data_IF_895606472153
#
_entry.id   IF_895606472153
#
_cell.length_a   1.000
_cell.length_b   1.000
_cell.length_c   1.000
_cell.angle_alpha   90.00
_cell.angle_beta   90.00
_cell.angle_gamma   90.00
#
_symmetry.space_group_name_H-M   'P 1'
#
loop_
_entity.id
_entity.type
_entity.pdbx_description
1 polymer ?
#
# COMPACT_ATOMS: atom_id res chain seq x y z
N UNK A 1 -6.35 -31.78 -17.54
CA UNK A 1 -5.39 -31.64 -16.19
C UNK A 1 -4.14 -30.48 -16.15
N UNK A 2 -2.49 -31.73 -16.27
CA UNK A 2 -1.55 -31.23 -16.21
C UNK A 2 -1.62 -29.59 -17.42
N UNK A 3 -1.90 -30.52 -18.22
CA UNK A 3 -1.76 -29.06 -19.45
C UNK A 3 -2.76 -27.89 -19.10
N UNK A 4 -3.80 -28.32 -18.62
CA UNK A 4 -4.49 -26.76 -17.97
C UNK A 4 -3.84 -26.19 -16.81
N UNK A 5 -3.38 -27.11 -15.66
CA UNK A 5 -2.57 -26.29 -14.58
C UNK A 5 -1.07 -25.97 -15.27
N UNK A 6 -0.31 -26.36 -16.36
CA UNK A 6 0.76 -25.78 -17.08
C UNK A 6 0.16 -24.07 -17.71
N UNK A 7 -1.18 -24.27 -18.33
CA UNK A 7 -1.37 -23.09 -19.42
C UNK A 7 -2.11 -22.23 -18.04
N UNK A 8 -2.60 -22.52 -16.93
CA UNK A 8 -3.03 -22.01 -15.80
C UNK A 8 -1.72 -20.85 -14.97
N UNK A 9 -0.64 -21.77 -14.83
CA UNK A 9 1.02 -21.02 -14.62
C UNK A 9 1.48 -19.98 -15.92
N UNK A 10 1.28 -20.37 -16.98
CA UNK A 10 1.80 -19.94 -17.96
C UNK A 10 1.20 -18.36 -18.43
N UNK A 11 -0.12 -18.24 -17.76
CA UNK A 11 -1.06 -17.59 -18.56
C UNK A 11 -1.38 -16.45 -17.03
N UNK A 12 -1.26 -17.26 -16.21
CA UNK A 12 -1.82 -15.85 -14.79
C UNK A 12 -0.57 -14.50 -14.77
N UNK A 13 -1.40 -13.69 -15.27
CA UNK A 13 -0.12 -12.67 -15.17
C UNK A 13 0.22 -12.36 -13.69
N UNK A 14 0.03 -13.11 -12.66
CA UNK A 14 0.65 -12.71 -11.57
C UNK A 14 1.27 -13.24 -11.21
N UNK A 15 2.30 -14.44 -11.62
CA UNK A 15 2.91 -15.15 -11.52
C UNK A 15 4.31 -14.39 -12.25
N UNK A 16 4.16 -14.14 -13.39
CA UNK A 16 5.72 -14.34 -14.11
C UNK A 16 5.86 -12.67 -13.95
N UNK A 17 5.23 -11.66 -12.88
CA UNK A 17 5.71 -10.30 -12.74
C UNK A 17 6.00 -9.65 -10.77
N UNK A 18 5.51 -11.17 -10.14
CA UNK A 18 5.92 -11.33 -8.62
C UNK A 18 7.13 -11.30 -7.86
N UNK A 19 7.09 -10.85 -7.43
CA UNK A 19 8.28 -10.59 -6.21
C UNK A 19 9.03 -12.09 -5.72
N UNK A 20 8.18 -13.00 -5.92
CA UNK A 20 8.76 -14.48 -5.34
C UNK A 20 9.42 -14.92 -6.88
N UNK A 21 9.14 -14.95 -8.02
CA UNK A 21 9.81 -15.05 -9.69
C UNK A 21 10.79 -14.26 -9.55
N UNK A 22 11.17 -12.61 -8.98
CA UNK A 22 12.30 -11.92 -9.09
C UNK A 22 13.08 -12.63 -7.65
N UNK A 23 12.80 -12.62 -6.63
CA UNK A 23 13.57 -13.31 -6.18
C UNK A 23 14.34 -15.05 -6.01
N UNK A 24 13.29 -15.71 -7.27
CA UNK A 24 14.62 -16.77 -7.88
C UNK A 24 15.01 -16.47 -9.23
N UNK A 25 15.30 -15.24 -9.47
CA UNK A 25 16.72 -14.98 -10.39
C UNK A 25 16.34 -14.34 -11.61
N UNK A 26 14.85 -13.79 -11.79
CA UNK A 26 14.79 -13.75 -13.09
C UNK A 26 14.38 -11.59 -13.18
N UNK A 27 15.62 -11.76 -13.39
CA UNK A 27 16.22 -10.02 -14.07
C UNK A 27 17.70 -10.19 -15.01
N UNK A 28 17.29 -9.75 -16.48
CA UNK A 28 18.82 -9.33 -16.79
C UNK A 28 19.92 -8.90 -16.11
N UNK A 29 21.07 -9.63 -15.79
CA UNK A 29 22.24 -9.31 -16.23
C UNK A 29 23.45 -9.67 -15.59
N UNK A 30 24.51 -10.75 -16.38
CA UNK A 30 25.89 -10.36 -15.78
C UNK A 30 26.57 -10.44 -14.34
N UNK A 31 27.02 -11.35 -14.11
CA UNK A 31 28.19 -11.11 -13.22
C UNK A 31 28.90 -12.32 -12.27
N UNK A 32 29.89 -13.46 -12.25
CA UNK A 32 30.33 -14.08 -10.95
C UNK A 32 30.69 -13.48 -10.06
N UNK A 33 30.84 -14.60 -9.33
CA UNK A 33 31.53 -15.00 -8.18
C UNK A 33 31.48 -15.93 -7.24
N UNK A 34 32.43 -16.73 -7.31
CA UNK A 34 32.74 -18.47 -6.20
C UNK A 34 33.41 -17.42 -5.19
N UNK A 35 32.39 -18.67 -3.89
CA UNK A 35 32.98 -18.87 -2.65
C UNK A 35 32.14 -18.64 -1.43
N UNK A 36 32.69 -19.83 -0.78
CA UNK A 36 32.82 -20.47 0.79
C UNK A 36 31.67 -19.93 1.94
N UNK A 37 31.32 -21.30 2.73
CA UNK A 37 31.01 -21.79 3.75
C UNK A 37 30.54 -20.43 4.78
N UNK A 38 29.46 -20.32 5.24
CA UNK A 38 29.10 -20.44 6.76
C UNK A 38 28.08 -20.96 7.53
N UNK A 39 28.18 -22.21 8.72
CA UNK A 39 27.05 -22.54 9.39
C UNK A 39 26.03 -21.23 9.32
N UNK A 40 24.38 -21.80 9.20
CA UNK A 40 23.13 -20.84 9.42
C UNK A 40 22.72 -21.01 11.14
N UNK A 41 23.24 -19.51 11.19
CA UNK A 41 22.54 -19.28 12.29
C UNK A 41 21.50 -18.87 11.79
N UNK A 42 20.07 -19.07 12.48
CA UNK A 42 18.77 -18.75 12.22
C UNK A 42 18.86 -16.96 11.57
N UNK A 43 18.86 -16.81 10.55
CA UNK A 43 18.66 -15.66 10.26
C UNK A 43 17.12 -15.26 10.57
N UNK A 44 16.96 -14.70 11.20
CA UNK A 44 15.63 -13.83 12.01
C UNK A 44 15.03 -13.20 10.07
N UNK A 45 14.17 -13.66 9.36
CA UNK A 45 13.80 -13.01 7.97
C UNK A 45 12.95 -11.87 8.68
N UNK A 46 13.89 -10.64 8.22
CA UNK A 46 13.14 -9.43 8.52
C UNK A 46 12.55 -8.60 7.03
N UNK A 47 11.36 -8.55 6.81
CA UNK A 47 10.72 -7.60 5.96
C UNK A 47 10.89 -6.15 5.43
N UNK A 48 11.51 -5.92 6.51
CA UNK A 48 12.48 -4.41 6.29
C UNK A 48 13.40 -4.73 6.05
N UNK A 49 14.27 -3.76 5.08
CA UNK A 49 15.44 -3.04 5.13
C UNK A 49 16.05 -1.48 4.56
N UNK A 50 16.77 -1.35 5.65
CA UNK A 50 17.73 -0.51 5.44
C UNK A 50 18.51 0.15 4.02
N UNK A 51 18.05 0.52 3.29
CA UNK A 51 18.36 0.52 1.93
C UNK A 51 20.03 1.34 1.72
N UNK A 52 20.89 0.33 1.20
CA UNK A 52 21.96 1.39 0.50
C UNK A 52 21.57 1.54 -0.49
N UNK A 53 21.74 3.01 -0.77
CA UNK A 53 21.39 4.39 -1.98
C UNK A 53 22.37 4.91 -2.73
N UNK A 54 22.38 4.84 -3.85
CA UNK A 54 23.40 5.69 -4.52
C UNK A 54 22.87 7.30 -5.10
N UNK A 55 24.06 8.11 -5.68
CA UNK A 55 23.55 8.94 -6.33
C UNK A 55 23.46 10.39 -5.22
N UNK A 56 23.02 11.59 -5.63
CA UNK A 56 23.00 12.62 -4.87
C UNK A 56 21.90 12.47 -4.09
N UNK A 57 22.26 12.60 -2.90
CA UNK A 57 21.05 12.02 -1.93
C UNK A 57 20.60 13.64 -1.03
N UNK A 58 19.18 13.53 -0.85
CA UNK A 58 18.47 14.72 -0.46
C UNK A 58 19.18 15.02 1.56
N UNK A 59 19.34 15.90 2.27
CA UNK A 59 19.89 16.00 3.03
C UNK A 59 18.44 16.06 4.53
N UNK A 60 18.93 15.71 5.35
CA UNK A 60 17.72 15.34 6.54
C UNK A 60 16.68 16.08 6.39
N UNK A 61 15.55 15.85 6.46
CA UNK A 61 14.54 16.60 6.43
C UNK A 61 12.90 15.93 6.72
N UNK A 62 12.47 16.80 7.15
CA UNK A 62 11.01 16.25 7.68
C UNK A 62 9.53 17.36 6.89
N UNK A 63 8.44 17.05 6.89
CA UNK A 63 7.80 17.74 6.30
C UNK A 63 7.64 18.14 5.22
N UNK A 64 8.78 17.27 4.30
CA UNK A 64 8.64 17.08 2.99
C UNK A 64 7.44 16.52 2.34
N UNK A 65 7.35 16.51 1.16
CA UNK A 65 6.32 15.41 0.22
C UNK A 65 6.86 14.82 -0.77
N UNK A 66 6.42 13.52 -0.67
CA UNK A 66 6.93 12.62 -2.20
C UNK A 66 5.33 12.00 -3.19
N UNK A 67 6.08 11.80 -4.32
CA UNK A 67 4.77 10.95 -4.73
C UNK A 67 5.47 10.17 -5.98
N UNK A 68 4.42 9.10 -6.45
CA UNK A 68 5.89 8.40 -7.24
C UNK A 68 5.10 8.15 -8.23
N UNK A 69 5.86 8.75 -9.60
CA UNK A 69 5.26 9.02 -11.31
C UNK A 69 6.09 8.06 -11.79
N UNK A 70 5.72 7.32 -12.98
CA UNK A 70 6.45 6.40 -13.90
C UNK A 70 7.43 5.28 -13.14
N UNK A 71 7.89 4.93 -11.93
CA UNK A 71 8.43 3.87 -11.05
C UNK A 71 9.54 5.41 -10.37
N UNK A 72 9.14 6.36 -10.33
CA UNK A 72 10.60 7.02 -9.85
C UNK A 72 9.51 8.07 -8.36
N UNK A 73 10.10 8.24 -7.70
CA UNK A 73 9.70 8.87 -6.74
C UNK A 73 10.63 10.29 -6.53
N UNK A 74 9.66 10.67 -6.51
CA UNK A 74 9.59 12.33 -6.49
C UNK A 74 9.60 13.23 -5.23
N UNK A 75 10.71 13.79 -4.61
CA UNK A 75 10.18 14.79 -2.90
C UNK A 75 11.21 16.07 -3.62
N UNK A 76 10.32 16.49 -3.14
CA UNK A 76 10.25 18.69 -3.22
C UNK A 76 10.15 18.62 -1.33
N UNK A 77 10.78 19.84 -0.83
CA UNK A 77 10.66 20.73 0.02
C UNK A 77 11.10 19.85 1.38
N UNK A 78 10.84 20.26 2.34
CA UNK A 78 10.77 19.80 3.75
C UNK A 78 11.17 21.12 4.73
N UNK A 79 11.82 20.50 5.79
CA UNK A 79 12.45 21.85 6.95
C UNK A 79 13.42 21.11 7.79
N UNK A 80 14.50 21.65 8.15
CA UNK A 80 15.89 21.13 8.76
C UNK A 80 16.02 22.99 9.91
N UNK A 81 15.94 22.37 11.05
CA UNK A 81 16.71 23.85 11.90
C UNK A 81 16.81 24.97 11.23
N UNK A 82 15.73 25.36 11.23
CA UNK A 82 14.76 26.97 10.40
C UNK A 82 15.24 27.12 9.11
N UNK A 83 15.36 25.78 8.09
CA UNK A 83 15.54 26.37 6.81
C UNK A 83 14.78 25.25 6.19
N UNK A 84 13.73 25.94 4.90
CA UNK A 84 13.09 25.30 4.70
C UNK A 84 13.58 24.67 2.98
N UNK A 85 13.77 23.87 2.54
CA UNK A 85 14.25 23.24 1.26
C UNK A 85 13.33 23.77 0.51
N UNK A 86 14.02 23.93 -1.06
CA UNK A 86 13.50 24.06 -2.89
C UNK A 86 13.43 23.15 -3.32
N UNK A 87 14.35 22.16 -3.15
CA UNK A 87 14.78 21.70 -3.97
C UNK A 87 14.25 20.23 -4.57
N UNK A 88 14.19 19.72 -5.62
CA UNK A 88 13.45 18.61 -6.44
C UNK A 88 14.57 17.23 -6.19
N UNK A 89 14.53 16.34 -5.70
CA UNK A 89 14.99 15.21 -5.90
C UNK A 89 14.52 14.07 -6.95
N UNK A 90 15.00 13.11 -7.65
CA UNK A 90 13.81 12.14 -7.84
C UNK A 90 15.11 10.49 -7.65
N UNK A 91 13.98 9.68 -6.68
CA UNK A 91 14.58 8.95 -6.21
C UNK A 91 14.02 7.55 -7.21
N UNK A 92 15.07 6.89 -8.30
CA UNK A 92 14.88 5.49 -8.87
C UNK A 92 14.62 4.63 -7.93
N UNK A 93 13.14 4.08 -8.03
CA UNK A 93 12.97 2.80 -6.75
C UNK A 93 13.28 1.48 -7.20
N UNK A 94 13.91 1.01 -8.73
CA UNK A 94 14.58 0.13 -8.90
C UNK A 94 15.41 0.16 -9.07
N UNK A 95 16.42 1.33 -8.86
CA UNK A 95 17.84 1.38 -8.93
C UNK A 95 18.28 1.69 -7.82
N UNK A 96 17.74 2.38 -7.07
CA UNK A 96 17.69 2.71 -5.11
C UNK A 96 18.94 3.65 -5.75
N UNK A 97 18.67 5.01 -6.78
CA UNK A 97 19.65 5.84 -6.77
C UNK A 97 18.77 7.18 -6.78
N UNK A 98 19.21 8.01 -5.86
CA UNK A 98 19.56 9.69 -6.06
C UNK A 98 19.53 10.53 -7.47
N UNK A 99 18.72 11.58 -7.81
CA UNK A 99 19.47 12.40 -8.71
C UNK A 99 18.73 13.74 -8.19
N UNK A 100 19.21 14.60 -7.87
CA UNK A 100 19.30 16.40 -7.79
C UNK A 100 18.56 16.93 -8.76
N UNK A 101 17.36 17.41 -9.43
CA UNK A 101 17.28 17.71 -10.44
C UNK A 101 16.78 19.39 -10.36
N UNK A 102 17.72 20.08 -11.80
CA UNK A 102 17.85 21.14 -11.41
C UNK A 102 16.76 21.47 -12.20
N UNK A 103 16.44 22.72 -12.29
CA UNK A 103 15.21 23.38 -13.11
C UNK A 103 15.77 24.54 -14.21
N UNK A 104 15.45 23.65 -15.61
CA UNK A 104 15.79 24.15 -16.66
C UNK A 104 15.78 26.02 -17.41
N UNK A 105 14.98 26.47 -16.31
CA UNK A 105 14.55 27.46 -16.84
C UNK A 105 13.13 28.24 -16.46
N UNK A 106 12.54 27.77 -15.50
CA UNK A 106 11.14 27.90 -14.87
C UNK A 106 11.21 28.61 -14.10
N UNK A 107 10.32 29.29 -12.97
CA UNK A 107 10.26 29.78 -11.37
C UNK A 107 11.22 28.70 -11.03
N UNK A 108 11.55 29.55 -9.75
CA UNK A 108 12.18 28.81 -8.46
C UNK A 108 11.42 28.66 -7.49
N UNK A 109 10.59 27.33 -7.06
CA UNK A 109 9.02 27.92 -5.92
C UNK A 109 10.35 27.82 -4.38
N UNK A 110 9.54 28.93 -3.72
CA UNK A 110 10.13 28.98 -2.26
C UNK A 110 10.23 27.66 -1.65
N UNK A 111 11.32 27.28 -0.62
CA UNK A 111 11.35 26.47 0.23
C UNK A 111 10.24 26.70 1.20
N UNK A 112 9.85 25.57 1.24
CA UNK A 112 8.32 25.04 2.26
C UNK A 112 8.52 23.33 2.47
N UNK A 113 7.96 23.42 3.50
CA UNK A 113 7.43 22.38 4.04
C UNK A 113 5.72 22.14 4.56
N UNK A 114 5.65 21.31 4.43
CA UNK A 114 3.97 20.66 5.02
C UNK A 114 2.64 21.07 3.61
N UNK A 115 3.44 21.01 2.37
CA UNK A 115 2.85 21.55 1.20
C UNK A 115 2.00 20.17 0.70
N UNK A 116 1.09 20.07 0.03
CA UNK A 116 0.15 19.41 -0.76
C UNK A 116 1.43 19.10 -2.16
N UNK A 117 0.72 17.45 -2.72
CA UNK A 117 1.70 17.42 -3.54
C UNK A 117 0.74 16.14 -4.16
N UNK A 118 0.56 16.18 -5.76
CA UNK A 118 0.39 15.19 -5.96
C UNK A 118 0.98 14.43 -8.21
N UNK A 119 1.40 13.84 -8.52
CA UNK A 119 1.12 13.80 -10.01
C UNK A 119 -0.30 14.28 -10.53
N UNK A 120 -0.09 14.44 -12.00
CA UNK A 120 -1.28 15.11 -12.19
C UNK A 120 -1.82 13.63 -12.76
N UNK A 121 -2.94 13.42 -13.79
CA UNK A 121 -3.96 12.46 -13.88
C UNK A 121 -3.46 11.67 -15.08
N UNK A 122 -2.50 12.15 -15.84
CA UNK A 122 -1.69 12.08 -17.11
C UNK A 122 -0.35 11.56 -16.89
N UNK A 123 0.12 11.51 -15.77
CA UNK A 123 1.52 11.08 -15.31
C UNK A 123 2.60 11.84 -16.56
N UNK A 124 2.34 13.24 -16.66
CA UNK A 124 3.09 14.02 -17.38
C UNK A 124 3.66 15.25 -16.40
N UNK A 125 3.47 15.33 -14.97
CA UNK A 125 3.65 16.60 -14.44
C UNK A 125 3.21 16.34 -13.23
N UNK A 126 3.83 17.16 -11.98
CA UNK A 126 3.62 17.24 -10.93
C UNK A 126 3.16 18.11 -10.24
N UNK A 127 1.94 18.07 -9.07
CA UNK A 127 1.47 19.68 -8.79
C UNK A 127 1.91 19.82 -7.62
N UNK A 128 2.08 20.97 -6.75
CA UNK A 128 2.24 21.64 -5.33
C UNK A 128 1.62 22.54 -5.34
N UNK A 129 0.39 22.81 -4.13
CA UNK A 129 -0.51 23.48 -3.54
C UNK A 129 0.50 23.69 -1.89
N UNK A 130 0.00 25.00 -1.85
CA UNK A 130 0.01 25.18 -0.11
C UNK A 130 1.74 25.25 0.34
N UNK A 131 1.59 24.61 2.05
CA UNK A 131 2.97 24.68 2.39
C UNK A 131 3.41 25.96 3.45
N UNK A 132 3.53 26.64 3.85
CA UNK A 132 4.67 27.29 5.06
C UNK A 132 6.38 27.22 4.52
N UNK A 133 6.80 28.28 4.80
CA UNK A 133 8.36 28.28 5.17
C UNK A 133 8.55 28.87 6.39
N UNK A 134 9.73 29.09 6.37
CA UNK A 134 11.09 29.06 7.61
C UNK A 134 10.05 29.68 9.02
N UNK A 135 9.16 30.91 8.53
CA UNK A 135 8.62 31.31 9.87
C UNK A 135 7.03 30.80 9.88
N UNK A 136 6.73 29.55 10.58
CA UNK A 136 5.82 28.54 10.51
C UNK A 136 4.35 28.99 10.06
N UNK A 137 3.73 29.18 9.47
CA UNK A 137 2.01 29.86 10.17
C UNK A 137 1.54 30.95 9.22
N UNK A 138 3.00 32.03 9.29
CA UNK A 138 3.00 33.42 8.94
C UNK A 138 2.80 33.30 7.29
N UNK A 139 4.22 32.37 6.49
CA UNK A 139 4.53 32.41 5.18
C UNK A 139 3.51 31.08 4.23
N UNK A 140 2.45 31.19 4.51
CA UNK A 140 1.37 30.27 4.29
C UNK A 140 1.39 30.90 2.21
N UNK A 141 2.21 29.97 1.53
CA UNK A 141 1.81 29.53 -0.04
C UNK A 141 0.09 29.52 -0.33
N UNK A 142 0.02 30.08 -1.36
CA UNK A 142 -1.77 29.96 -2.12
C UNK A 142 -1.76 29.52 -3.02
N UNK A 143 -0.43 29.63 -4.23
CA UNK A 143 -0.06 29.52 -5.47
C UNK A 143 -0.30 27.83 -6.20
N UNK A 144 -1.26 27.54 -7.17
CA UNK A 144 -0.64 26.18 -7.36
C UNK A 144 0.87 26.14 -8.46
N UNK A 145 1.29 25.38 -8.34
CA UNK A 145 2.68 25.21 -9.31
C UNK A 145 2.60 23.77 -9.90
N UNK A 146 2.98 23.58 -10.79
CA UNK A 146 3.42 22.73 -11.90
C UNK A 146 4.79 21.89 -11.99
N UNK A 147 5.40 21.01 -12.24
CA UNK A 147 6.90 20.75 -12.91
C UNK A 147 6.76 19.88 -14.39
N UNK A 148 7.10 20.23 -14.88
CA UNK A 148 7.05 19.56 -15.76
C UNK A 148 7.66 18.35 -16.31
N UNK A 149 7.72 16.74 -16.49
CA UNK A 149 8.35 15.76 -16.22
C UNK A 149 9.49 15.96 -17.64
N UNK A 150 8.54 15.98 -18.15
CA UNK A 150 9.33 16.57 -20.09
C UNK A 150 9.98 18.18 -20.46
N UNK A 151 9.90 18.83 -19.76
CA UNK A 151 10.88 20.22 -19.81
C UNK A 151 11.57 20.44 -18.93
N UNK A 152 11.49 19.62 -17.50
CA UNK A 152 11.80 19.99 -16.18
C UNK A 152 12.20 20.79 -15.98
N UNK A 153 10.55 21.99 -15.87
CA UNK A 153 11.04 23.47 -15.56
C UNK A 153 9.98 23.30 -14.66
N UNK A 154 9.71 24.17 -14.04
CA UNK A 154 8.59 24.85 -12.84
C UNK A 154 7.56 26.23 -13.33
N UNK A 155 6.58 25.76 -13.69
CA UNK A 155 5.51 27.11 -13.97
C UNK A 155 4.71 27.33 -12.62
N UNK A 156 4.13 28.22 -12.82
CA UNK A 156 2.97 28.89 -11.87
C UNK A 156 1.57 28.58 -12.71
N UNK A 157 0.96 27.84 -12.39
CA UNK A 157 -0.38 27.64 -13.04
C UNK A 157 -1.52 28.88 -12.89
N UNK A 158 -1.84 29.47 -13.71
CA UNK A 158 -2.88 30.23 -14.27
C UNK A 158 -3.94 29.71 -14.20
N UNK A 159 -4.46 29.93 -13.30
CA UNK A 159 -5.99 29.53 -12.80
C UNK A 159 -6.95 30.69 -12.52
N UNK A 160 -8.28 29.79 -12.61
CA UNK A 160 -9.37 31.14 -12.39
C UNK A 160 -10.33 30.37 -11.48
N UNK A 161 -11.48 31.23 -11.00
CA UNK A 161 -12.49 30.53 -10.04
C UNK A 161 -12.21 30.57 -8.44
N UNK A 162 -12.77 30.03 -8.00
CA UNK A 162 -12.95 29.89 -6.32
C UNK A 162 -11.79 29.12 -6.20
N UNK A 163 -10.70 30.14 -5.35
CA UNK A 163 -8.96 29.44 -5.04
C UNK A 163 -9.36 29.18 -3.49
N UNK A 164 -9.15 27.83 -3.22
CA UNK A 164 -8.43 27.42 -1.91
C UNK A 164 -7.57 28.61 -1.23
N UNK A 165 -7.69 28.70 0.15
CA UNK A 165 -7.06 28.98 1.10
C UNK A 165 -5.50 29.21 1.16
N UNK A 166 -4.37 29.82 1.12
CA UNK A 166 -3.22 29.45 1.52
C UNK A 166 -3.05 28.68 3.12
N UNK A 167 -2.16 27.41 2.86
CA UNK A 167 -2.28 27.19 4.07
C UNK A 167 -1.44 25.50 3.93
N UNK A 168 -1.46 25.15 5.05
CA UNK A 168 -0.59 23.69 5.55
C UNK A 168 -0.72 22.78 5.94
N UNK A 169 -0.28 21.35 5.22
CA UNK A 169 -1.13 20.51 5.71
C UNK A 169 -2.27 19.90 5.06
N UNK A 170 -2.44 20.05 4.17
CA UNK A 170 -3.93 19.83 3.27
C UNK A 170 -3.22 18.61 2.59
N UNK A 171 -4.15 17.93 1.93
CA UNK A 171 -3.90 16.87 1.21
C UNK A 171 -4.26 16.84 -0.24
N UNK A 172 -3.87 17.01 -1.09
CA UNK A 172 -4.04 16.60 -2.72
C UNK A 172 -3.87 15.63 -3.73
N UNK A 173 -5.24 14.94 -4.04
CA UNK A 173 -4.83 13.93 -4.75
C UNK A 173 -5.37 14.23 -6.49
N UNK A 174 -4.61 13.02 -6.93
CA UNK A 174 -5.64 13.57 -8.27
C UNK A 174 -6.56 11.90 -8.82
N UNK A 175 -7.62 12.39 -9.59
CA UNK A 175 -9.15 11.48 -9.60
C UNK A 175 -9.56 12.16 -10.91
N UNK A 176 -9.74 11.12 -11.69
CA UNK A 176 -10.14 12.03 -13.25
C UNK A 176 -10.05 12.71 -13.66
N UNK A 177 -8.74 13.55 -14.43
CA UNK A 177 -8.70 15.17 -14.48
C UNK A 177 -9.16 16.08 -13.73
N UNK A 178 -8.90 15.65 -12.64
CA UNK A 178 -9.45 16.57 -11.52
C UNK A 178 -9.10 16.41 -10.37
N UNK A 179 -7.78 17.35 -9.65
CA UNK A 179 -7.35 17.71 -8.09
C UNK A 179 -8.07 18.02 -6.97
N UNK A 180 -8.34 16.71 -5.93
CA UNK A 180 -8.97 17.48 -4.81
C UNK A 180 -7.81 17.77 -3.54
N UNK A 181 -8.49 18.79 -3.20
CA UNK A 181 -7.42 19.27 -1.94
C UNK A 181 -8.48 19.58 -0.89
N UNK A 182 -7.97 18.69 0.07
CA UNK A 182 -8.79 18.87 1.40
C UNK A 182 -8.33 18.89 3.04
N UNK A 183 -8.73 19.56 3.76
CA UNK A 183 -8.09 20.48 5.18
C UNK A 183 -7.13 21.04 4.75
N UNK A 184 -6.48 21.14 5.78
CA UNK A 184 -5.09 21.99 6.18
C UNK A 184 -5.21 22.73 6.97
N UNK A 185 -4.50 23.94 7.50
CA UNK A 185 -4.74 25.13 8.09
C UNK A 185 -3.75 26.44 7.78
N UNK A 186 -4.22 27.39 8.40
CA UNK A 186 -3.67 28.21 8.17
C UNK A 186 -2.54 28.93 9.22
N UNK A 187 -2.55 28.04 10.38
CA UNK A 187 -1.96 28.48 11.29
C UNK A 187 -2.42 28.78 12.52
N UNK A 188 -3.68 29.19 12.07
CA UNK A 188 -4.89 29.68 13.39
C UNK A 188 -6.50 29.25 12.98
N UNK A 189 -6.54 28.60 11.94
CA UNK A 189 -8.16 28.02 11.56
C UNK A 189 -7.19 26.70 11.06
N UNK A 190 -8.00 25.75 11.50
CA UNK A 190 -8.36 24.68 10.56
C UNK A 190 -9.27 24.58 10.02
N UNK A 191 -9.38 23.76 8.80
CA UNK A 191 -10.54 23.89 7.79
C UNK A 191 -10.80 22.46 7.31
N UNK A 192 -11.93 22.23 6.86
CA UNK A 192 -12.37 20.57 6.37
C UNK A 192 -13.03 20.62 4.97
N UNK A 193 -12.63 22.09 4.57
CA UNK A 193 -12.87 22.38 3.10
C UNK A 193 -12.73 21.23 2.38
N UNK A 194 -13.79 21.09 0.81
CA UNK A 194 -12.50 20.18 -0.58
C UNK A 194 -13.07 21.30 -1.10
N UNK A 195 -12.01 21.51 -2.04
CA UNK A 195 -11.51 22.09 -3.23
C UNK A 195 -11.27 21.12 -4.29
N UNK A 196 -11.69 21.84 -5.17
CA UNK A 196 -11.92 20.78 -6.95
C UNK A 196 -11.17 21.56 -7.73
N UNK A 197 -9.97 20.99 -8.45
CA UNK A 197 -9.15 21.73 -9.38
C UNK A 197 -9.34 21.34 -11.10
N UNK A 198 -10.13 21.47 -11.74
CA UNK A 198 -10.43 20.66 -13.31
C UNK A 198 -8.68 20.85 -13.93
N UNK A 199 -8.32 20.34 -14.04
CA UNK A 199 -6.73 20.17 -14.84
C UNK A 199 -6.98 20.42 -16.44
N UNK A 200 -8.35 20.43 -16.98
CA UNK A 200 -8.55 20.98 -18.58
C UNK A 200 -9.10 21.97 -18.48
N UNK A 201 -9.85 22.55 -17.56
CA UNK A 201 -10.41 24.01 -17.23
C UNK A 201 -9.46 25.12 -16.57
N UNK A 202 -8.81 24.58 -16.07
CA UNK A 202 -7.94 24.83 -15.27
C UNK A 202 -8.31 26.49 -14.34
N UNK A 203 -9.40 25.96 -13.78
CA UNK A 203 -10.09 26.28 -12.78
C UNK A 203 -10.37 25.94 -11.02
N UNK A 204 -10.48 26.45 -10.34
CA UNK A 204 -10.98 25.83 -8.88
C UNK A 204 -11.90 26.24 -9.08
N UNK A 205 -12.78 25.22 -7.81
CA UNK A 205 -14.10 25.59 -7.38
C UNK A 205 -14.10 24.88 -5.77
N UNK A 206 -14.84 25.41 -4.57
CA UNK A 206 -15.20 24.86 -3.42
C UNK A 206 -16.31 24.19 -4.07
N UNK A 207 -16.30 22.72 -3.90
CA UNK A 207 -17.17 21.60 -3.69
C UNK A 207 -18.19 21.70 -2.62
N UNK A 208 -19.18 21.90 -2.80
CA UNK A 208 -20.33 21.46 -1.97
C UNK A 208 -20.52 19.92 -1.76
N UNK A 209 -20.61 19.61 -0.66
CA UNK A 209 -20.43 18.25 0.43
C UNK A 209 -21.56 17.74 1.21
N UNK A 210 -22.06 16.75 0.96
CA UNK A 210 -23.21 16.22 1.66
C UNK A 210 -22.30 14.80 3.12
N UNK A 211 -23.46 14.45 3.57
CA UNK A 211 -23.09 13.43 4.27
C UNK A 211 -22.29 13.74 5.65
N UNK A 212 -21.60 12.87 6.49
CA UNK A 212 -20.46 12.61 7.26
C UNK A 212 -19.22 12.78 6.94
N UNK A 213 -18.82 14.47 6.96
CA UNK A 213 -17.87 14.84 6.73
C UNK A 213 -16.98 15.02 7.55
N UNK A 214 -15.10 14.87 7.45
CA UNK A 214 -14.75 14.50 8.71
C UNK A 214 -14.50 15.97 9.67
N UNK A 215 -13.89 16.23 10.45
CA UNK A 215 -14.12 17.37 11.42
C UNK A 215 -12.45 18.39 10.66
N UNK A 216 -12.66 19.70 11.04
CA UNK A 216 -11.33 20.55 10.51
C UNK A 216 -10.11 19.82 10.57
N UNK A 217 -9.17 19.51 9.99
CA UNK A 217 -7.82 19.03 10.49
C UNK A 217 -6.61 19.09 9.19
N UNK A 218 -5.52 18.76 9.93
CA UNK A 218 -3.93 18.97 8.70
C UNK A 218 -3.54 17.72 9.17
N UNK A 219 -2.59 17.40 8.17
CA UNK A 219 -1.50 16.00 8.33
C UNK A 219 -2.37 14.95 8.77
N UNK A 220 -3.18 14.87 8.55
CA UNK A 220 -4.72 13.51 7.65
C UNK A 220 -3.49 12.62 6.91
N UNK A 221 -3.41 11.41 5.76
CA UNK A 221 -3.32 11.30 4.60
C UNK A 221 -4.38 10.96 3.52
N UNK A 222 -4.70 11.31 2.96
CA UNK A 222 -5.57 11.22 1.77
C UNK A 222 -5.15 9.74 0.51
N UNK A 223 -6.05 9.10 0.45
CA UNK A 223 -5.25 7.83 -0.46
C UNK A 223 -6.23 7.93 -1.39
N UNK A 224 -6.15 7.24 -2.70
CA UNK A 224 -7.39 7.31 -3.83
C UNK A 224 -7.86 5.56 -4.21
N UNK A 225 -9.06 4.95 -4.68
CA UNK A 225 -9.28 3.61 -4.75
C UNK A 225 -10.01 3.88 -5.47
N UNK A 226 -10.13 3.20 -6.85
CA UNK A 226 -11.01 3.55 -7.94
C UNK A 226 -10.91 5.42 -8.05
N UNK A 227 -12.52 5.34 -8.17
CA UNK A 227 -13.04 6.89 -7.93
C UNK A 227 -13.10 7.30 -6.45
N UNK A 228 -13.07 6.53 -5.58
CA UNK A 228 -12.99 6.93 -4.40
C UNK A 228 -11.85 7.70 -3.74
N UNK A 229 -12.45 8.53 -2.86
CA UNK A 229 -10.81 9.38 -1.71
C UNK A 229 -11.36 8.79 -0.22
N UNK A 230 -10.70 8.48 0.30
CA UNK A 230 -10.42 8.03 1.64
C UNK A 230 -9.40 9.33 2.58
N UNK A 231 -9.78 9.52 3.46
CA UNK A 231 -9.27 10.70 4.58
C UNK A 231 -9.06 9.36 5.59
N UNK A 232 -7.64 9.64 6.22
CA UNK A 232 -7.36 8.88 7.19
C UNK A 232 -6.59 9.33 8.37
N UNK A 233 -7.19 9.32 9.66
CA UNK A 233 -6.35 9.96 10.47
C UNK A 233 -6.21 11.62 10.87
N UNK A 234 -5.16 12.26 11.39
CA UNK A 234 -5.27 13.71 11.14
C UNK A 234 -5.53 14.22 12.75
N UNK A 235 -5.91 15.75 12.43
CA UNK A 235 -5.94 16.05 13.57
C UNK A 235 -6.42 17.75 13.66
N UNK A 236 -6.21 17.98 15.05
CA UNK A 236 -5.94 19.87 15.28
C UNK A 236 -4.23 20.39 15.43
N UNK A 237 -3.75 20.88 16.46
CA UNK A 237 -2.56 20.66 16.78
C UNK A 237 -1.92 19.33 17.47
N UNK A 238 -2.96 18.59 17.96
CA UNK A 238 -2.98 17.48 18.72
C UNK A 238 -3.86 16.12 17.92
N UNK A 239 -3.70 15.20 17.61
CA UNK A 239 -4.64 13.89 17.48
C UNK A 239 -6.10 13.86 18.07
N UNK A 240 -6.99 13.69 17.75
CA UNK A 240 -8.12 13.29 18.36
C UNK A 240 -7.73 12.04 19.20
N UNK A 241 -8.77 12.17 20.34
CA UNK A 241 -8.42 10.85 21.94
C UNK A 241 -9.02 9.56 20.64
N UNK A 242 -8.58 8.31 21.40
CA UNK A 242 -8.72 7.14 20.31
C UNK A 242 -7.99 6.61 19.51
N UNK A 243 -9.25 5.59 18.74
CA UNK A 243 -8.75 5.13 17.89
C UNK A 243 -8.84 6.06 16.70
N UNK A 244 -7.95 5.69 15.11
CA UNK A 244 -7.89 6.78 14.35
C UNK A 244 -9.25 6.33 13.33
N UNK A 245 -9.83 7.55 12.93
CA UNK A 245 -10.88 7.89 12.27
C UNK A 245 -10.21 7.54 10.58
N UNK A 246 -11.23 7.31 10.07
CA UNK A 246 -11.49 7.04 7.93
C UNK A 246 -12.54 7.64 7.70
N UNK A 247 -12.58 8.02 6.78
CA UNK A 247 -13.64 8.87 6.01
C UNK A 247 -13.96 8.77 4.38
N UNK A 248 -14.36 8.55 4.02
CA UNK A 248 -14.77 7.92 2.33
C UNK A 248 -15.60 9.05 1.80
N UNK A 249 -15.01 9.52 0.53
CA UNK A 249 -16.01 10.63 -0.06
C UNK A 249 -15.93 9.75 -1.11
N UNK A 250 -17.17 9.60 -2.01
CA UNK A 250 -17.85 9.56 -3.30
C UNK A 250 -17.52 10.61 -4.20
N UNK A 251 -16.47 10.29 -5.35
CA UNK A 251 -16.70 11.21 -5.92
C UNK A 251 -18.11 11.82 -6.85
N UNK A 252 -18.90 10.84 -7.68
CA UNK A 252 -20.01 10.69 -8.39
C UNK A 252 -21.02 11.76 -7.47
N UNK A 253 -21.45 11.31 -5.95
CA UNK A 253 -22.43 11.57 -5.44
C UNK A 253 -22.06 13.06 -4.66
N UNK A 254 -20.69 13.45 -4.75
CA UNK A 254 -20.33 14.16 -3.69
C UNK A 254 -20.52 13.94 -2.22
N UNK A 255 -20.63 12.70 -1.56
CA UNK A 255 -20.89 12.29 -0.45
C UNK A 255 -19.95 11.97 -0.07
N UNK A 256 -19.67 12.28 1.73
CA UNK A 256 -19.03 11.97 2.66
C UNK A 256 -19.99 10.72 3.62
N UNK A 257 -19.15 9.92 3.74
CA UNK A 257 -19.36 8.60 5.41
C UNK A 257 -18.61 8.04 5.84
N UNK A 258 -18.83 8.25 7.03
CA UNK A 258 -17.48 7.49 8.22
C UNK A 258 -17.34 6.07 7.25
N UNK A 259 -16.06 5.59 7.57
CA UNK A 259 -15.75 3.67 7.53
C UNK A 259 -16.03 3.27 9.12
N UNK A 260 -16.82 2.32 9.14
CA UNK A 260 -16.81 1.77 10.17
C UNK A 260 -15.71 0.40 10.24
N UNK A 261 -14.53 1.05 10.49
CA UNK A 261 -13.16 0.37 10.87
C UNK A 261 -13.48 -0.79 12.24
N UNK A 262 -12.69 -2.19 12.05
CA UNK A 262 -12.72 -3.41 12.70
C UNK A 262 -11.19 -3.95 12.87
N UNK A 263 -11.13 -4.69 13.74
CA UNK A 263 -9.74 -5.40 13.94
C UNK A 263 -8.69 -4.44 14.50
N UNK A 264 -7.58 -4.49 14.71
CA UNK A 264 -6.30 -4.14 15.44
C UNK A 264 -6.45 -2.45 14.86
N UNK A 265 -7.36 -1.63 15.61
CA UNK A 265 -7.55 -0.08 14.68
C UNK A 265 -6.61 0.26 15.28
N UNK A 266 -5.71 1.52 14.53
CA UNK A 266 -4.22 1.75 15.43
C UNK A 266 -4.83 3.21 16.48
N UNK A 267 -4.33 3.43 17.00
CA UNK A 267 -4.35 4.94 17.56
C UNK A 267 -4.45 5.81 16.90
N UNK A 268 -5.20 6.99 17.15
CA UNK A 268 -5.49 8.06 16.38
C UNK A 268 -3.91 9.58 16.03
N UNK A 269 -3.70 9.58 15.28
CA UNK A 269 -2.49 9.52 15.49
C UNK A 269 -2.36 11.06 13.87
N UNK A 270 -1.15 11.86 14.01
CA UNK A 270 -1.20 13.09 12.72
C UNK A 270 0.06 12.46 12.38
N UNK A 271 0.54 12.67 10.86
CA UNK A 271 1.58 13.05 10.29
C UNK A 271 2.45 11.60 10.47
N UNK A 272 1.35 10.92 10.13
CA UNK A 272 1.54 9.63 9.47
C UNK A 272 1.76 9.78 8.05
N UNK A 273 1.95 8.24 7.47
CA UNK A 273 1.96 8.07 6.28
C UNK A 273 1.10 6.63 6.12
N UNK A 274 0.21 7.12 4.76
CA UNK A 274 -0.29 5.43 4.17
C UNK A 274 -0.15 5.48 2.68
N UNK A 275 -0.18 4.42 2.44
CA UNK A 275 0.41 4.24 1.33
C UNK A 275 -0.87 3.05 0.49
N UNK A 276 -1.42 3.11 -1.11
CA UNK A 276 -1.97 1.87 -1.57
C UNK A 276 -1.64 0.75 -1.81
N UNK A 277 -1.81 -0.04 -1.18
CA UNK A 277 -0.90 -1.72 -2.03
C UNK A 277 -1.86 -2.38 -3.02
N UNK A 278 -1.83 -2.01 -4.16
CA UNK A 278 -3.01 -2.85 -5.20
C UNK A 278 -2.72 -4.26 -5.11
N UNK A 279 -3.05 -5.01 -3.67
CA UNK A 279 -3.20 -6.36 -3.46
C UNK A 279 -4.23 -7.06 -4.01
N UNK A 280 -3.99 -7.69 -5.24
CA UNK A 280 -5.48 -8.42 -6.14
C UNK A 280 -6.31 -7.67 -6.39
N UNK A 281 -7.79 -8.06 -5.96
CA UNK A 281 -9.02 -7.45 -6.51
C UNK A 281 -9.32 -6.40 -5.93
N UNK A 282 -8.97 -6.13 -4.57
CA UNK A 282 -9.15 -5.27 -3.19
C UNK A 282 -8.12 -4.85 -2.98
N UNK A 283 -7.34 -3.18 -2.48
CA UNK A 283 -6.36 -2.51 -2.36
C UNK A 283 -6.47 -2.26 -0.75
N UNK A 284 -5.03 -2.73 -0.22
CA UNK A 284 -5.00 -2.68 1.45
C UNK A 284 -4.12 -1.04 1.01
N UNK A 285 -4.20 -0.45 2.47
CA UNK A 285 -3.81 0.74 3.02
C UNK A 285 -2.59 0.11 3.42
N UNK A 286 -1.88 0.71 3.61
CA UNK A 286 -0.28 0.68 4.75
C UNK A 286 -0.07 1.88 5.38
N UNK A 287 -0.36 1.84 6.34
CA UNK A 287 -0.12 3.08 7.89
C UNK A 287 1.15 2.72 8.44
N UNK A 288 2.05 4.02 8.36
CA UNK A 288 3.42 3.65 8.85
C UNK A 288 3.69 4.92 9.86
N UNK A 289 3.94 4.69 11.10
CA UNK A 289 4.53 6.18 12.01
C UNK A 289 3.30 6.67 12.46
N UNK A 290 3.71 8.00 12.38
CA UNK A 290 3.16 9.35 13.15
C UNK A 290 3.67 10.07 14.39
N UNK A 291 2.56 10.40 14.90
CA UNK A 291 2.66 11.17 16.42
C UNK A 291 1.07 10.67 16.61
N UNK A 292 0.71 10.20 18.09
CA UNK A 292 -0.40 10.07 18.79
C UNK A 292 -0.68 11.24 19.63
N UNK A 293 -1.70 10.49 20.64
CA UNK A 293 -1.69 12.25 21.69
C UNK A 293 -0.96 12.57 22.70
N UNK A 294 -0.17 11.90 22.82
CA UNK A 294 0.64 12.07 24.30
C UNK A 294 1.77 12.70 23.48
N UNK A 295 2.22 12.73 22.39
CA UNK A 295 3.26 13.18 21.99
C UNK A 295 4.22 12.19 21.22
N UNK A 296 3.88 10.86 21.53
CA UNK A 296 4.64 9.84 21.34
C UNK A 296 4.44 9.49 19.61
N UNK A 297 6.31 9.13 19.21
CA UNK A 297 6.11 8.93 17.69
C UNK A 297 6.17 7.39 17.67
N UNK A 298 5.79 7.20 16.92
CA UNK A 298 5.11 5.56 16.37
C UNK A 298 5.94 5.00 15.23
N UNK A 299 6.65 3.87 15.31
CA UNK A 299 7.33 3.02 14.15
C UNK A 299 6.29 1.71 13.54
N UNK A 300 4.97 1.83 14.21
CA UNK A 300 4.67 0.71 13.37
C UNK A 300 3.56 1.20 12.24
N UNK A 301 3.47 -0.58 11.90
CA UNK A 301 2.84 -0.27 10.27
C UNK A 301 1.93 -1.80 10.90
N UNK A 302 0.44 -1.07 9.79
CA UNK A 302 -0.91 -1.23 10.24
C UNK A 302 -1.35 -1.57 8.92
N UNK A 303 -1.89 -2.66 8.51
CA UNK A 303 -2.59 -2.43 7.00
C UNK A 303 -4.10 -2.89 7.05
N UNK A 304 -4.89 -1.93 6.82
CA UNK A 304 -6.34 -1.47 6.54
C UNK A 304 -6.75 -2.47 5.11
N UNK A 305 -7.55 -3.76 4.95
CA UNK A 305 -8.28 -4.44 4.05
C UNK A 305 -9.15 -3.41 3.44
N UNK A 306 -9.52 -2.86 2.57
CA UNK A 306 -10.45 -2.14 2.00
C UNK A 306 -12.03 -2.97 2.11
N UNK A 307 -11.75 -4.42 1.46
CA UNK A 307 -12.90 -5.15 1.55
C UNK A 307 -13.80 -5.56 2.26
N UNK A 308 -12.73 -6.23 3.42
CA UNK A 308 -13.41 -6.38 4.88
C UNK A 308 -13.49 -5.00 6.04
N UNK A 309 -13.25 -4.13 5.70
CA UNK A 309 -13.50 -2.79 6.52
C UNK A 309 -12.36 -3.37 7.55
N UNK A 310 -11.45 -4.11 7.87
CA UNK A 310 -10.49 -4.58 8.80
C UNK A 310 -9.26 -4.07 9.04
N UNK A 311 -8.37 -3.57 9.82
CA UNK A 311 -7.29 -3.36 10.39
C UNK A 311 -6.35 -4.87 10.86
N UNK A 312 -5.37 -4.50 10.65
CA UNK A 312 -4.85 -5.32 10.83
C UNK A 312 -3.10 -5.37 11.53
N UNK A 313 -2.34 -5.37 12.52
CA UNK A 313 -1.17 -4.48 12.94
C UNK A 313 -0.36 -6.10 12.73
N UNK A 314 0.91 -5.34 11.69
CA UNK A 314 1.98 -6.38 11.13
C UNK A 314 3.07 -6.61 12.59
N UNK A 315 3.37 -7.60 12.65
CA UNK A 315 4.27 -7.98 13.67
C UNK A 315 5.91 -7.00 13.58
N UNK A 316 6.22 -6.58 14.55
CA UNK A 316 7.06 -5.58 15.02
C UNK A 316 8.68 -6.61 14.34
N UNK A 317 9.65 -5.91 14.28
CA UNK A 317 10.49 -6.45 12.67
C UNK A 317 11.94 -5.16 13.31
N UNK A 318 12.52 -6.15 13.89
CA UNK A 318 14.13 -5.55 14.43
C UNK A 318 14.53 -4.62 13.45
N UNK A 319 14.55 -4.95 12.03
CA UNK A 319 15.25 -3.71 11.08
C UNK A 319 14.18 -2.71 10.74
N UNK A 320 13.20 -2.62 11.24
CA UNK A 320 12.07 -1.37 10.91
C UNK A 320 12.92 -0.20 11.00
N UNK A 321 12.33 1.10 10.42
CA UNK A 321 12.85 2.01 10.72
C UNK A 321 12.16 2.43 12.21
N UNK A 322 13.34 3.55 12.87
CA UNK A 322 13.05 4.18 14.61
C UNK A 322 11.32 4.68 14.14
N UNK A 323 11.19 4.90 15.59
CA UNK A 323 9.75 5.86 15.63
C UNK A 323 9.87 7.13 14.72
N UNK A 324 8.75 7.47 14.24
CA UNK A 324 8.92 9.36 13.15
C UNK A 324 7.69 9.32 12.88
N UNK A 325 7.82 10.93 12.79
CA UNK A 325 6.53 11.49 12.28
C UNK A 325 6.76 12.16 10.92
N UNK A 326 6.45 12.88 10.20
CA UNK A 326 6.67 13.79 8.87
C UNK A 326 7.55 13.09 8.13
N UNK A 327 7.66 11.69 7.99
CA UNK A 327 8.29 11.04 6.70
C UNK A 327 7.30 11.35 5.52
N UNK A 328 7.96 10.85 4.12
CA UNK A 328 7.01 10.43 3.17
C UNK A 328 6.95 8.52 3.63
N UNK A 329 6.12 8.56 2.31
CA UNK A 329 6.06 6.63 2.09
C UNK A 329 5.48 6.29 0.70
N UNK A 330 5.82 5.48 0.36
CA UNK A 330 5.35 5.15 -1.25
C UNK A 330 5.76 3.57 -1.65
N UNK A 331 4.82 3.26 -2.45
CA UNK A 331 5.07 2.01 -2.51
C UNK A 331 5.10 2.40 -4.49
N UNK A 332 6.11 0.52 -4.33
CA UNK A 332 6.00 0.43 -6.20
C UNK A 332 6.56 -0.99 -5.93
N UNK A 333 5.76 -1.88 -6.47
CA UNK A 333 5.30 -3.36 -6.66
C UNK A 333 5.14 -3.79 -5.58
N UNK A 334 5.91 -4.79 -4.91
CA UNK A 334 5.61 -5.22 -3.51
C UNK A 334 6.38 -4.74 -2.38
N UNK A 335 6.61 -3.49 -2.62
CA UNK A 335 7.39 -3.12 -1.44
C UNK A 335 6.98 -1.25 -1.40
N UNK A 336 6.83 -1.39 0.00
CA UNK A 336 6.86 -0.01 0.46
C UNK A 336 7.96 1.28 0.85
N UNK A 337 8.30 1.61 0.38
CA UNK A 337 9.61 2.64 1.07
C UNK A 337 9.36 3.88 1.75
N UNK A 338 10.09 4.09 2.84
CA UNK A 338 9.89 4.99 3.91
C UNK A 338 11.49 5.67 3.75
N UNK A 339 10.60 7.43 3.63
CA UNK A 339 11.92 8.40 3.46
C UNK A 339 11.95 9.59 4.56
N UNK A 340 13.29 9.70 5.49
CA UNK A 340 13.79 10.77 6.07
C UNK A 340 12.33 10.73 7.26
N UNK A 341 11.66 12.11 7.42
CA UNK A 341 11.15 12.52 8.64
C UNK A 341 11.85 12.71 10.31
N UNK A 342 11.24 12.95 11.02
CA UNK A 342 11.69 13.31 12.16
C UNK A 342 11.53 12.19 13.95
N UNK A 343 12.45 11.84 14.21
CA UNK A 343 12.22 10.91 15.71
C UNK A 343 12.22 11.54 16.94
N UNK A 344 12.28 12.95 16.64
CA UNK A 344 12.29 13.78 17.88
C UNK A 344 13.69 14.23 18.66
N UNK A 345 14.53 13.71 18.16
CA UNK A 345 16.34 14.31 18.39
C UNK A 345 16.60 14.72 17.24
N UNK A 346 16.02 14.09 16.22
CA UNK A 346 16.91 14.39 14.85
C UNK A 346 15.56 14.20 13.62
N UNK A 347 16.35 14.93 12.40
CA UNK A 347 16.00 14.28 11.31
C UNK A 347 16.74 13.35 10.53
N UNK A 348 15.89 12.69 9.81
CA UNK A 348 16.56 11.57 9.07
C UNK A 348 16.44 11.97 7.61
N UNK A 349 17.78 11.03 6.70
CA UNK A 349 17.21 11.16 5.20
C UNK A 349 17.79 9.88 5.24
N UNK A 350 17.29 8.70 5.98
CA UNK A 350 17.46 7.06 5.56
C UNK A 350 16.27 6.90 4.34
N UNK A 351 16.92 5.53 4.11
CA UNK A 351 15.41 5.03 3.16
C UNK A 351 15.50 3.84 3.43
N UNK A 352 14.03 3.38 3.72
CA UNK A 352 13.83 2.16 4.33
C UNK A 352 13.09 1.26 2.94
N UNK A 353 13.08 0.14 3.39
CA UNK A 353 12.25 -0.84 2.31
C UNK A 353 11.47 -1.74 3.08
N UNK A 354 9.97 -2.12 3.25
CA UNK A 354 9.15 -3.33 3.66
C UNK A 354 8.74 -3.63 2.07
N UNK A 355 9.52 -5.76 2.78
CA UNK A 355 8.76 -5.73 1.40
C UNK A 355 7.54 -6.78 1.90
N UNK A 356 6.55 -6.20 1.37
CA UNK A 356 5.10 -7.21 1.56
C UNK A 356 5.52 -8.18 1.22
N UNK A 357 5.14 -9.02 2.64
CA UNK A 357 4.81 -10.92 1.79
C UNK A 357 3.74 -11.64 1.32
N UNK A 358 3.86 -11.72 -0.04
CA UNK A 358 3.74 -12.30 -0.80
C UNK A 358 2.97 -13.82 -0.27
N UNK A 359 2.20 -13.75 -0.31
CA UNK A 359 1.42 -15.44 -0.20
C UNK A 359 0.57 -15.26 -1.33
N UNK A 360 1.66 -16.46 -1.72
CA UNK A 360 1.27 -16.68 -3.54
C UNK A 360 0.12 -17.70 -3.28
N UNK A 361 -0.74 -17.09 -4.45
CA UNK A 361 -1.96 -17.97 -4.56
C UNK A 361 -1.93 -19.55 -4.03
N UNK A 362 -2.74 -20.00 -2.85
CA UNK A 362 -2.88 -21.23 -2.83
C UNK A 362 -3.12 -22.21 -4.09
N UNK A 363 -3.82 -22.15 -5.11
CA UNK A 363 -3.91 -22.48 -6.91
C UNK A 363 -2.26 -22.86 -7.18
N UNK A 364 -1.67 -21.70 -7.06
CA UNK A 364 -0.36 -21.77 -7.63
C UNK A 364 0.62 -22.65 -6.75
N UNK A 365 0.61 -22.53 -6.02
CA UNK A 365 1.37 -23.38 -4.50
C UNK A 365 1.14 -24.92 -5.29
N UNK A 366 0.03 -24.99 -4.73
CA UNK A 366 -0.95 -26.24 -4.98
C UNK A 366 -0.32 -26.79 -6.42
N UNK A 367 -0.49 -25.97 -7.38
CA UNK A 367 -0.43 -26.79 -8.92
C UNK A 367 1.38 -27.07 -8.82
N UNK A 368 2.27 -26.25 -8.35
CA UNK A 368 3.99 -26.45 -8.37
C UNK A 368 4.29 -27.72 -7.67
N UNK A 369 3.02 -27.56 -6.75
CA UNK A 369 3.52 -29.21 -5.68
C UNK A 369 2.58 -30.35 -6.06
N UNK A 370 1.68 -30.50 -7.28
CA UNK A 370 1.23 -31.49 -7.71
C UNK A 370 1.85 -31.94 -8.94
N UNK A 371 2.09 -30.58 -9.36
CA UNK A 371 3.55 -31.28 -10.48
C UNK A 371 4.57 -31.39 -10.21
N UNK A 372 5.20 -31.23 -8.87
CA UNK A 372 6.46 -31.92 -8.29
C UNK A 372 6.34 -33.52 -7.80
N UNK A 373 4.72 -33.70 -7.24
CA UNK A 373 4.61 -35.11 -6.96
C UNK A 373 4.61 -36.17 -8.23
N UNK A 374 4.30 -35.57 -9.31
CA UNK A 374 3.97 -36.22 -10.29
C UNK A 374 4.77 -36.03 -11.67
N UNK A 375 6.02 -35.44 -11.50
CA UNK A 375 6.89 -35.17 -12.30
C UNK A 375 7.91 -36.63 -12.24
N UNK A 376 7.98 -37.25 -11.32
CA UNK A 376 9.03 -38.50 -11.69
C UNK A 376 8.18 -40.05 -11.70
N UNK A 377 6.71 -39.68 -11.93
CA UNK A 377 6.21 -41.08 -12.07
C UNK A 377 5.45 -40.74 -13.76
N UNK A 378 5.43 -39.83 -14.17
CA UNK A 378 4.40 -39.23 -15.47
C UNK A 378 5.34 -38.77 -16.37
N UNK A 379 5.43 -39.75 -17.48
CA UNK A 379 6.90 -39.58 -18.38
C UNK A 379 6.18 -38.56 -19.53
N UNK A 380 4.78 -38.40 -19.88
CA UNK A 380 4.72 -37.14 -20.36
C UNK A 380 4.84 -35.49 -19.73
N UNK A 381 4.36 -35.63 -18.41
CA UNK A 381 5.01 -34.85 -17.91
C UNK A 381 6.11 -34.17 -17.89
N UNK A 382 7.09 -35.30 -17.73
CA UNK A 382 8.38 -34.74 -18.03
C UNK A 382 8.77 -34.90 -19.39
N UNK A 383 7.90 -34.82 -20.21
CA UNK A 383 8.79 -34.29 -21.76
C UNK A 383 8.22 -32.78 -21.75
N UNK A 384 6.79 -32.64 -21.21
CA UNK A 384 6.55 -31.62 -21.13
C UNK A 384 7.17 -30.26 -20.41
N UNK A 385 7.60 -30.98 -19.27
CA UNK A 385 8.58 -29.86 -18.65
C UNK A 385 9.76 -29.73 -18.78
N UNK A 386 10.70 -30.43 -19.87
CA UNK A 386 11.90 -30.71 -20.87
C UNK A 386 11.40 -29.33 -22.01
N UNK A 387 10.52 -29.32 -22.31
CA UNK A 387 10.43 -28.47 -23.82
C UNK A 387 10.25 -26.92 -23.38
N UNK A 388 11.20 -26.63 -24.84
CA UNK A 388 11.79 -25.56 -24.66
C UNK A 388 11.14 -24.16 -24.45
N UNK A 389 9.56 -24.44 -24.28
CA UNK A 389 9.03 -23.55 -23.80
C UNK A 389 8.28 -22.72 -22.49
N UNK A 390 8.91 -24.33 -21.57
CA UNK A 390 8.96 -23.31 -20.25
C UNK A 390 9.70 -22.61 -19.96
N UNK A 391 8.94 -21.54 -19.04
CA UNK A 391 9.55 -20.86 -18.22
C UNK A 391 10.60 -21.25 -17.51
N UNK A 392 11.91 -20.65 -17.44
CA UNK A 392 13.13 -21.74 -16.52
C UNK A 392 12.61 -21.04 -14.95
N UNK A 393 11.61 -20.29 -14.83
CA UNK A 393 11.12 -19.77 -13.68
C UNK A 393 10.12 -21.23 -12.65
N UNK A 394 9.22 -21.79 -13.68
CA UNK A 394 8.84 -22.72 -13.68
C UNK A 394 9.03 -23.96 -13.11
N UNK A 395 10.90 -23.88 -13.95
CA UNK A 395 11.75 -25.20 -13.70
C UNK A 395 12.38 -25.16 -12.06
N UNK A 396 12.80 -24.04 -12.05
CA UNK A 396 13.09 -23.55 -10.41
C UNK A 396 12.36 -23.84 -9.76
N UNK A 397 11.17 -23.32 -9.86
CA UNK A 397 10.17 -23.89 -8.25
C UNK A 397 9.57 -25.32 -8.39
N UNK A 398 9.59 -25.69 -9.62
CA UNK A 398 9.54 -27.38 -9.04
C UNK A 398 10.54 -28.29 -8.83
N UNK A 399 11.79 -26.86 -8.71
CA UNK A 399 13.18 -28.54 -8.81
C UNK A 399 13.46 -27.85 -7.00
N UNK A 400 12.92 -26.26 -6.70
CA UNK A 400 13.35 -25.67 -5.21
C UNK A 400 12.48 -25.64 -4.34
N UNK A 401 10.68 -25.63 -4.74
CA UNK A 401 9.73 -25.54 -3.32
C UNK A 401 9.65 -26.66 -2.50
N UNK A 402 10.15 -26.07 -1.43
CA UNK A 402 10.06 -26.98 0.00
C UNK A 402 8.86 -27.81 -0.12
N UNK A 403 8.99 -29.08 0.18
CA UNK A 403 7.92 -29.96 0.27
C UNK A 403 7.46 -29.84 1.25
N UNK A 404 7.52 -29.22 2.47
CA UNK A 404 7.07 -28.90 3.46
C UNK A 404 6.31 -27.75 3.59
N UNK A 405 5.73 -27.34 2.50
CA UNK A 405 4.88 -26.25 2.18
C UNK A 405 4.00 -26.33 2.36
N UNK A 406 2.94 -26.02 3.63
CA UNK A 406 1.52 -26.66 3.88
C UNK A 406 0.36 -25.32 3.08
N UNK A 407 0.03 -25.70 2.19
CA UNK A 407 -1.09 -24.97 1.72
C UNK A 407 -2.24 -25.19 2.56
N UNK A 408 -2.92 -24.09 3.29
CA UNK A 408 -3.99 -24.04 4.19
C UNK A 408 -5.14 -24.39 3.01
N UNK A 409 -5.85 -25.59 3.33
CA UNK A 409 -6.75 -26.18 2.98
C UNK A 409 -8.47 -25.62 3.41
N UNK A 410 -8.97 -24.09 2.77
CA UNK A 410 -10.05 -24.11 3.00
C UNK A 410 -11.08 -25.17 2.93
N UNK A 411 -11.57 -26.05 4.16
CA UNK A 411 -12.56 -26.94 3.99
C UNK A 411 -13.49 -26.33 3.70
N UNK A 412 -14.11 -24.78 3.20
CA UNK A 412 -15.65 -24.84 3.00
C UNK A 412 -15.48 -24.40 1.90
N UNK A 413 -14.69 -24.48 1.00
CA UNK A 413 -14.64 -24.38 -0.64
C UNK A 413 -15.28 -25.19 -1.46
N UNK A 414 -15.83 -26.59 -0.69
CA UNK A 414 -16.37 -27.47 -1.27
C UNK A 414 -17.87 -27.39 -0.99
N UNK A 415 -18.68 -27.37 -1.37
CA UNK A 415 -20.29 -27.96 -1.54
C UNK A 415 -20.01 -29.22 -1.78
N UNK A 416 -20.13 -29.96 -0.65
CA UNK A 416 -20.73 -31.51 -1.15
C UNK A 416 -22.43 -31.08 -1.42
N UNK A 417 -23.03 -32.26 -2.78
CA UNK A 417 -24.06 -32.63 -2.76
C UNK A 417 -24.09 -33.90 -3.27
N UNK A 418 -25.06 -34.54 -1.98
CA UNK A 418 -25.70 -36.12 -2.75
C UNK A 418 -25.23 -37.42 -2.86
N UNK A 419 -24.71 -38.01 -1.89
CA UNK A 419 -25.29 -39.75 -1.49
C UNK A 419 -25.57 -40.51 -3.14
N UNK A 420 -25.22 -41.50 -3.39
CA UNK A 420 -25.71 -42.79 -3.84
C UNK A 420 -25.47 -44.42 -3.03
N UNK A 421 -26.21 -45.04 -2.54
CA UNK A 421 -26.83 -46.28 -2.57
C UNK A 421 -25.80 -47.20 -2.93
N UNK A 422 -25.82 -48.00 -1.50
CA UNK A 422 -26.22 -49.46 -0.56
C UNK A 422 -25.74 -50.85 -1.49
N UNK A 423 -25.50 -51.77 -1.23
CA UNK A 423 -26.04 -52.50 0.27
C UNK A 423 -25.02 -52.91 1.15
N UNK A 424 -25.12 -53.56 2.63
CA UNK A 424 -24.22 -53.95 3.37
C UNK A 424 -24.02 -55.99 3.25
N UNK A 425 -23.17 -56.22 3.42
CA UNK A 425 -22.87 -57.90 3.72
C UNK A 425 -22.26 -57.86 5.38
N UNK A 426 -23.18 -59.09 5.77
CA UNK A 426 -23.18 -59.36 7.06
C UNK A 426 -21.88 -60.32 7.25
N UNK A 427 -21.53 -60.17 8.80
CA UNK A 427 -20.75 -61.07 9.66
C UNK A 427 -20.99 -61.16 11.22
N UNK A 428 -21.78 -61.69 11.50
CA UNK A 428 -22.02 -62.24 12.77
C UNK A 428 -20.55 -62.17 13.94
N UNK A 429 -20.91 -61.63 14.88
CA UNK A 429 -20.48 -62.04 16.63
C UNK A 429 -21.14 -61.40 17.44
N UNK A 430 -21.71 -62.17 18.66
CA UNK A 430 -22.37 -61.60 19.90
C UNK A 430 -21.35 -61.01 20.97
N UNK A 431 -21.55 -60.22 21.74
CA UNK A 431 -22.90 -61.04 22.88
C UNK A 431 -23.17 -59.44 23.85
N UNK A 432 -23.95 -59.18 24.53
CA UNK A 432 -24.28 -59.30 26.18
C UNK A 432 -24.18 -57.92 26.51
N UNK A 433 -24.68 -57.11 27.04
CA UNK A 433 -25.88 -57.06 27.84
C UNK A 433 -26.92 -56.05 28.95
N UNK A 434 -28.22 -55.86 28.64
CA UNK A 434 -29.06 -55.34 29.68
C UNK A 434 -28.70 -53.20 29.19
N UNK A 435 -29.83 -52.91 29.15
CA UNK A 435 -31.66 -52.73 29.51
C UNK A 435 -32.67 -51.84 29.52
N UNK A 436 -33.70 -51.99 28.77
CA UNK A 436 -34.92 -51.51 29.18
C UNK A 436 -34.96 -49.87 28.33
N UNK A 437 -36.25 -50.03 27.70
CA UNK A 437 -37.75 -49.50 27.58
C UNK A 437 -37.85 -48.13 27.50
N UNK A 438 -38.52 -47.21 26.97
CA UNK A 438 -40.15 -47.55 26.75
C UNK A 438 -40.27 -46.57 25.23
N UNK A 439 -40.72 -46.94 23.81
CA UNK A 439 -42.01 -47.22 23.54
C UNK A 439 -42.65 -45.60 22.78
N UNK A 440 -42.54 -45.69 21.85
CA UNK A 440 -44.38 -45.38 21.01
C UNK A 440 -44.43 -43.88 20.87
N UNK A 441 -44.42 -43.61 19.43
CA UNK A 441 -45.67 -43.81 18.25
C UNK A 441 -45.33 -42.78 17.34
N UNK A 442 -45.39 -43.99 15.74
CA UNK A 442 -45.55 -42.51 14.72
C UNK A 442 -47.22 -42.25 14.37
N UNK A 443 -46.72 -40.97 13.59
CA UNK A 443 -47.66 -40.86 12.68
C UNK A 443 -47.27 -39.70 11.77
N UNK A 444 -47.10 -39.91 10.19
CA UNK A 444 -47.42 -39.84 9.15
C UNK A 444 -48.60 -39.09 8.53
N UNK A 445 -48.34 -38.35 7.80
CA UNK A 445 -49.01 -37.85 6.90
C UNK A 445 -49.83 -36.24 6.82
N UNK A 446 -49.71 -35.79 5.24
CA UNK A 446 -50.28 -35.26 4.53
C UNK A 446 -49.65 -33.71 3.92
N UNK A 447 -48.92 -33.69 3.14
CA UNK A 447 -49.23 -32.79 2.07
C UNK A 447 -50.33 -31.70 2.05
N UNK A 448 -49.18 -30.14 1.74
CA UNK A 448 -49.88 -29.03 0.69
C UNK A 448 -50.48 -27.98 1.41
N UNK A 449 -49.70 -26.86 1.42
CA UNK A 449 -49.91 -25.94 0.21
C UNK A 449 -48.80 -25.17 0.24
#
# INVERSE_FOLDING_TARGET
MFDDLLKLIKNSPRWAQSSLARRLGFSFSYGHSDDDDDNPESVEETDWTKLQVSGTKPPVRSGHASVVVNGVMYVFGGYNEGNCHFDLYAFNLVHHHWTKLDNRGGIVPDGRASHAWCGATDDTKLYLFGGSGPHWGQTNMGKLLQYSLLSQEWSIVATTGTHPPPGYGQSLVSIRHKLYLFGGTSGHVYVNDLYVFDEVQLSWALLPTHGVKPSPRYKHQAVVVGTDMYIVGGGLYDPPKGSIDMHKFDTITSTWSAVVCRGDIPCSRIAHTVSVYPSGPCPQFQLFGGRDETGMRLNELSCFDVATSTWSRQNDDSNAPDARDFHTSAISGDCMFVFGGSNGDERNSDVFRYSMRYTPSTLALLAIQTIQKHARSNRRLQRQLRHVYMPMELHAAIDTLNTHVRVSTNEEWYPLPFVTSTPPRSLTCRSRSSSAYSSTTCEEGGYSV
#
